data_IF_647109336160
#
_entry.id   IF_647109336160
#
_cell.length_a   1.000
_cell.length_b   1.000
_cell.length_c   1.000
_cell.angle_alpha   90.00
_cell.angle_beta   90.00
_cell.angle_gamma   90.00
#
_symmetry.space_group_name_H-M   'P 1'
#
loop_
_entity.id
_entity.type
_entity.pdbx_description
1 polymer ?
#
# COMPACT_ATOMS: atom_id res chain seq x y z
N UNK A 1 -1.92 18.53 -4.20
CA UNK A 1 -2.96 17.91 -4.59
C UNK A 1 -2.64 16.32 -4.59
N UNK A 2 -2.43 15.33 -3.62
CA UNK A 2 -2.27 14.00 -3.63
C UNK A 2 -3.96 13.72 -3.44
N UNK A 3 -4.75 13.49 -3.87
CA UNK A 3 -6.09 12.81 -2.77
C UNK A 3 -5.81 11.57 -1.97
N UNK A 4 -6.17 11.42 -1.05
CA UNK A 4 -6.13 10.45 -0.16
C UNK A 4 -7.05 9.16 -0.78
N UNK A 5 -6.46 8.68 -1.36
CA UNK A 5 -6.79 7.20 -2.19
C UNK A 5 -7.15 6.09 -1.12
N UNK A 6 -8.52 5.75 -0.98
CA UNK A 6 -9.24 4.87 -0.07
C UNK A 6 -8.39 3.62 0.01
N UNK A 7 -7.24 3.28 -0.99
CA UNK A 7 -6.64 1.98 -1.45
C UNK A 7 -5.33 2.76 -1.38
N UNK A 8 -4.99 3.54 -0.47
CA UNK A 8 -3.57 3.09 -0.23
C UNK A 8 -3.36 3.40 1.57
N UNK A 9 -2.77 2.22 2.57
CA UNK A 9 -2.80 2.76 3.82
C UNK A 9 -1.26 2.58 4.16
N UNK A 10 -1.21 2.76 5.12
CA UNK A 10 -0.02 2.52 6.22
C UNK A 10 -0.45 1.37 7.22
N UNK A 11 0.32 0.49 7.63
CA UNK A 11 -0.23 -0.75 8.17
C UNK A 11 1.08 -0.92 9.26
N UNK A 12 0.58 -1.26 10.63
CA UNK A 12 1.75 -2.07 11.79
C UNK A 12 1.03 -3.26 11.75
N UNK A 13 1.57 -4.15 12.72
CA UNK A 13 1.72 -5.35 13.35
C UNK A 13 0.16 -5.36 13.55
N UNK A 14 -0.27 -4.29 14.46
CA UNK A 14 -1.45 -4.77 15.24
C UNK A 14 -2.68 -4.78 13.50
N UNK A 15 -2.59 -3.74 13.09
CA UNK A 15 -3.54 -3.70 12.10
C UNK A 15 -3.61 -4.62 10.77
N UNK A 16 -2.32 -5.72 10.63
CA UNK A 16 -1.67 -6.46 9.54
C UNK A 16 -3.08 -7.83 9.30
N UNK A 17 -3.83 -8.16 10.30
CA UNK A 17 -4.74 -8.97 10.56
C UNK A 17 -6.15 -8.66 9.91
N UNK A 18 -6.56 -7.10 9.76
CA UNK A 18 -7.61 -6.72 9.86
C UNK A 18 -7.56 -5.84 8.30
N UNK A 19 -6.72 -5.17 7.64
CA UNK A 19 -6.31 -4.30 7.16
C UNK A 19 -5.87 -4.62 5.84
N UNK A 20 -5.10 -5.88 5.86
CA UNK A 20 -4.35 -6.59 4.91
C UNK A 20 -5.07 -7.92 4.75
N UNK A 21 -4.78 -8.86 5.82
CA UNK A 21 -5.80 -10.17 5.48
C UNK A 21 -7.31 -10.41 4.97
N UNK A 22 -7.77 -9.35 6.23
CA UNK A 22 -9.34 -8.99 6.26
C UNK A 22 -9.88 -8.65 4.40
N UNK A 23 -8.88 -7.98 4.06
CA UNK A 23 -9.39 -7.08 2.77
C UNK A 23 -8.90 -8.18 1.49
N UNK A 24 -8.05 -8.98 1.92
CA UNK A 24 -7.42 -9.98 0.19
C UNK A 24 -8.69 -10.54 0.38
N UNK A 25 -9.49 -11.07 0.98
CA UNK A 25 -10.49 -11.81 0.95
C UNK A 25 -11.71 -11.54 0.28
N UNK A 26 -11.56 -9.77 0.03
CA UNK A 26 -12.31 -9.08 -0.88
C UNK A 26 -11.76 -8.92 -2.57
N UNK A 27 -10.63 -8.10 -2.44
CA UNK A 27 -9.95 -7.68 -3.52
C UNK A 27 -7.89 -7.93 -3.22
N UNK A 28 -7.39 -7.74 -4.45
CA UNK A 28 -6.05 -8.05 -4.05
C UNK A 28 -5.46 -6.88 -3.14
N UNK A 29 -4.34 -7.05 -2.66
CA UNK A 29 -3.53 -6.15 -1.87
C UNK A 29 -1.97 -6.40 -1.92
N UNK A 30 -1.34 -5.46 -2.57
CA UNK A 30 0.00 -5.06 -2.80
C UNK A 30 0.40 -4.95 -1.55
N UNK A 31 1.49 -5.90 -1.16
CA UNK A 31 2.39 -4.96 0.06
C UNK A 31 3.80 -4.40 -0.50
N UNK A 32 3.86 -3.43 -0.03
CA UNK A 32 5.35 -2.57 0.07
C UNK A 32 5.78 -2.30 1.03
N UNK A 33 6.68 -3.60 1.38
CA UNK A 33 7.87 -3.83 2.47
C UNK A 33 8.51 -2.54 2.27
N UNK A 34 9.05 -1.19 2.86
CA UNK A 34 10.08 -0.42 2.84
C UNK A 34 10.67 0.34 3.67
N UNK A 35 11.65 1.34 3.53
CA UNK A 35 12.32 1.76 4.80
C UNK A 35 13.18 2.55 4.51
N UNK A 36 13.50 3.67 5.29
CA UNK A 36 14.53 5.07 5.05
C UNK A 36 15.52 4.79 4.29
N UNK A 37 16.13 3.32 4.93
CA UNK A 37 17.48 3.07 4.21
C UNK A 37 17.85 2.71 2.97
N UNK A 38 16.25 2.08 2.17
CA UNK A 38 16.17 1.65 1.00
C UNK A 38 15.89 2.50 0.04
N UNK A 39 17.17 3.14 -0.63
CA UNK A 39 16.38 4.17 -1.87
C UNK A 39 15.98 3.73 -2.86
N UNK A 40 15.79 2.46 -3.36
CA UNK A 40 15.53 2.17 -4.23
C UNK A 40 13.41 1.89 -4.28
N UNK A 41 13.18 1.84 -2.59
CA UNK A 41 12.18 1.76 -2.39
C UNK A 41 11.12 3.02 -2.49
N UNK A 42 12.16 3.98 -1.92
CA UNK A 42 11.50 5.46 -1.93
C UNK A 42 11.78 5.59 -3.63
N UNK A 43 12.29 5.59 -4.66
CA UNK A 43 11.99 5.46 -5.63
C UNK A 43 11.08 5.12 -6.22
N UNK A 44 10.63 4.01 -6.08
CA UNK A 44 9.53 3.08 -7.03
C UNK A 44 8.33 3.50 -6.17
N UNK A 45 7.90 4.01 -4.74
CA UNK A 45 6.77 4.06 -3.83
C UNK A 45 6.01 5.29 -5.03
N UNK A 46 6.16 6.72 -5.89
CA UNK A 46 5.65 7.54 -5.99
C UNK A 46 5.14 6.59 -7.69
N UNK A 47 5.79 5.44 -8.01
CA UNK A 47 5.70 4.42 -9.15
C UNK A 47 3.96 4.03 -8.66
N UNK A 48 4.45 3.17 -7.58
CA UNK A 48 3.34 2.61 -6.86
C UNK A 48 2.42 3.04 -6.82
N UNK A 49 2.15 4.68 -6.28
CA UNK A 49 0.77 5.15 -6.06
C UNK A 49 0.07 5.53 -7.03
N UNK A 50 0.62 6.05 -8.31
CA UNK A 50 0.35 6.40 -9.31
C UNK A 50 -0.14 5.03 -9.91
N UNK A 51 0.00 4.04 -10.09
CA UNK A 51 -0.37 3.00 -10.68
C UNK A 51 -1.88 2.72 -9.84
N UNK A 52 -1.55 2.22 -9.08
CA UNK A 52 -2.72 1.98 -7.51
C UNK A 52 -4.01 2.79 -7.98
N UNK A 53 -3.64 4.11 -7.87
CA UNK A 53 -4.61 5.06 -8.34
C UNK A 53 -5.48 5.19 -9.44
N UNK A 54 -4.33 4.42 -10.41
CA UNK A 54 -5.10 3.84 -12.19
C UNK A 54 -6.27 2.65 -11.76
N UNK A 55 -5.92 2.11 -11.20
CA UNK A 55 -7.04 0.46 -10.53
C UNK A 55 -8.52 0.79 -10.28
N UNK A 56 -8.59 2.05 -9.78
CA UNK A 56 -9.87 2.47 -9.16
C UNK A 56 -10.40 1.37 -8.00
N UNK A 57 -9.61 1.28 -7.14
CA UNK A 57 -10.24 0.59 -6.04
C UNK A 57 -10.16 -0.88 -6.51
N UNK A 58 -9.76 -1.53 -7.57
CA UNK A 58 -9.62 -3.16 -7.88
C UNK A 58 -8.22 -3.59 -6.90
N UNK A 59 -7.36 -3.31 -6.59
CA UNK A 59 -6.18 -3.11 -5.91
C UNK A 59 -5.60 -2.31 -4.85
N UNK A 60 -5.80 -2.97 -3.25
CA UNK A 60 -5.09 -2.02 -2.23
C UNK A 60 -3.62 -1.88 -2.48
N UNK A 61 -2.92 -1.14 -1.83
CA UNK A 61 -1.62 -0.48 -1.52
C UNK A 61 -1.33 -0.65 -0.01
N UNK A 62 -1.03 -1.69 0.78
CA UNK A 62 -0.46 -1.75 2.43
C UNK A 62 0.90 -1.39 2.18
N UNK A 63 1.37 -0.14 2.66
CA UNK A 63 2.89 0.07 3.11
C UNK A 63 3.37 -0.11 4.42
N UNK A 64 4.33 -1.00 4.59
CA UNK A 64 4.79 -1.18 6.30
C UNK A 64 6.03 -0.95 5.70
N UNK A 65 6.37 -0.46 7.11
CA UNK A 65 7.93 0.14 7.45
C UNK A 65 9.13 -0.64 8.03
N UNK A 66 10.17 -1.10 7.68
CA UNK A 66 11.02 -2.39 7.95
C UNK A 66 12.16 -2.01 8.70
#
# INVERSE_FOLDING_TARGET
MAENSSDIFNVDLADFERKVLGVSHDRPVLIDLWAEWCPPCLAIAPVLEKVINNYAGKVCLAKIEV
#
